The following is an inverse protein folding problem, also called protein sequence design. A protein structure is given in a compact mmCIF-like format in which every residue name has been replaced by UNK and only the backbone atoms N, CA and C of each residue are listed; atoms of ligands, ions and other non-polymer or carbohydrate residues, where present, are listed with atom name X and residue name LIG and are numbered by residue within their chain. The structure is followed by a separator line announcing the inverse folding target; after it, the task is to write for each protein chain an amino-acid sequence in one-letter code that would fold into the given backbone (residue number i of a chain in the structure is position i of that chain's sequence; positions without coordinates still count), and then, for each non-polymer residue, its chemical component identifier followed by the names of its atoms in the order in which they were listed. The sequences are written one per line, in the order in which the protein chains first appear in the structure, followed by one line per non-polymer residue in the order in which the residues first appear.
data_IF_091823888242
#
_entry.id   IF_091823888242
#
_cell.length_a   1.000
_cell.length_b   1.000
_cell.length_c   1.000
_cell.angle_alpha   90.00
_cell.angle_beta   90.00
_cell.angle_gamma   90.00
#
_symmetry.space_group_name_H-M   'P 1'
#
loop_
_entity.id
_entity.type
_entity.pdbx_description
1 polymer ?
#
# COMPACT_ATOMS: atom_id res chain seq x y z
N UNK A 1 -79.98 48.34 -58.67
CA UNK A 1 -81.27 47.67 -58.35
C UNK A 1 -81.13 46.24 -58.60
N UNK A 2 -81.04 44.94 -58.00
CA UNK A 2 -81.02 43.68 -57.81
C UNK A 2 -80.07 43.67 -56.56
N UNK A 3 -80.19 42.85 -55.70
CA UNK A 3 -81.37 41.52 -55.64
C UNK A 3 -81.99 41.78 -54.20
N UNK A 4 -83.70 41.49 -53.70
CA UNK A 4 -84.04 41.29 -52.58
C UNK A 4 -83.50 39.78 -52.36
N UNK A 5 -83.55 39.08 -50.70
CA UNK A 5 -83.92 38.26 -49.79
C UNK A 5 -83.54 37.72 -48.63
N UNK A 6 -83.27 38.35 -47.54
CA UNK A 6 -83.77 37.97 -46.39
C UNK A 6 -84.42 38.46 -45.54
N UNK A 7 -85.40 38.18 -45.88
CA UNK A 7 -86.45 37.90 -45.15
C UNK A 7 -87.73 36.62 -45.62
N UNK A 8 -87.72 35.60 -44.61
CA UNK A 8 -89.03 34.84 -45.08
C UNK A 8 -88.43 33.49 -43.49
N UNK A 9 -88.95 33.67 -42.39
CA UNK A 9 -89.28 32.61 -41.44
C UNK A 9 -90.48 31.84 -42.26
N UNK A 10 -90.25 30.89 -42.99
CA UNK A 10 -91.37 29.95 -43.35
C UNK A 10 -91.53 29.23 -41.97
N UNK A 11 -93.07 29.35 -41.39
CA UNK A 11 -93.93 29.01 -40.75
C UNK A 11 -94.26 27.01 -40.99
N UNK A 12 -93.90 26.50 -39.73
CA UNK A 12 -93.84 24.96 -39.73
C UNK A 12 -95.49 24.53 -40.05
N UNK A 13 -95.70 24.33 -41.65
CA UNK A 13 -96.73 23.04 -42.01
C UNK A 13 -97.41 23.13 -43.33
N UNK A 14 -96.14 22.83 -43.78
CA UNK A 14 -97.03 21.94 -44.90
C UNK A 14 -96.31 20.49 -45.75
N UNK A 15 -96.36 19.74 -45.47
CA UNK A 15 -95.71 18.22 -45.81
C UNK A 15 -97.01 17.78 -46.62
N UNK A 16 -97.81 18.29 -47.49
CA UNK A 16 -98.32 17.80 -48.83
C UNK A 16 -97.06 17.63 -50.13
N UNK A 17 -96.60 16.81 -49.59
CA UNK A 17 -95.88 16.24 -51.13
C UNK A 17 -94.19 16.07 -50.66
N UNK A 18 -93.02 15.00 -50.59
CA UNK A 18 -92.31 15.09 -50.35
C UNK A 18 -91.11 14.83 -51.73
N UNK A 19 -89.73 15.05 -51.05
CA UNK A 19 -88.77 15.08 -51.86
C UNK A 19 -87.81 16.52 -52.40
N UNK A 20 -88.07 17.60 -51.43
CA UNK A 20 -87.18 18.66 -51.37
C UNK A 20 -86.52 18.72 -49.89
N UNK A 21 -85.41 17.76 -50.36
CA UNK A 21 -84.01 17.51 -49.90
C UNK A 21 -83.20 19.01 -49.75
N UNK A 22 -83.79 20.23 -49.40
CA UNK A 22 -83.22 20.95 -49.11
C UNK A 22 -82.11 20.32 -47.87
N UNK A 23 -80.94 21.20 -48.26
CA UNK A 23 -79.34 20.60 -46.80
C UNK A 23 -80.11 21.82 -45.80
N UNK A 24 -80.82 21.13 -44.78
CA UNK A 24 -80.82 22.31 -43.82
C UNK A 24 -79.58 22.26 -42.95
N UNK A 25 -78.81 23.24 -43.21
CA UNK A 25 -77.88 24.18 -43.10
C UNK A 25 -77.87 24.79 -42.10
N UNK A 26 -78.68 23.97 -40.98
CA UNK A 26 -78.34 24.96 -39.52
C UNK A 26 -76.82 25.96 -39.12
N UNK A 27 -76.93 27.04 -39.54
CA UNK A 27 -76.10 27.22 -38.98
C UNK A 27 -76.30 27.90 -37.48
N UNK A 28 -74.62 27.49 -36.72
CA UNK A 28 -74.47 28.15 -35.46
C UNK A 28 -75.38 29.00 -34.29
N UNK A 29 -75.35 29.90 -35.41
CA UNK A 29 -76.32 31.03 -35.19
C UNK A 29 -77.56 31.62 -34.93
N UNK A 30 -78.41 30.20 -35.34
CA UNK A 30 -79.79 30.08 -35.52
C UNK A 30 -79.99 29.31 -34.47
N UNK A 31 -79.45 28.56 -33.54
CA UNK A 31 -79.36 27.69 -32.51
C UNK A 31 -78.99 28.17 -31.02
N UNK A 32 -80.34 28.70 -30.37
CA UNK A 32 -79.97 29.47 -29.20
C UNK A 32 -80.40 28.18 -27.89
N UNK A 33 -79.56 28.97 -27.04
CA UNK A 33 -79.31 28.53 -25.55
C UNK A 33 -80.49 28.30 -25.18
N UNK A 34 -81.25 27.49 -25.07
CA UNK A 34 -82.63 27.82 -23.70
C UNK A 34 -82.72 27.25 -22.39
N UNK A 35 -81.59 26.98 -21.94
CA UNK A 35 -80.92 25.90 -20.97
C UNK A 35 -80.40 26.71 -19.48
N UNK A 36 -80.53 26.14 -18.20
CA UNK A 36 -80.26 26.99 -16.99
C UNK A 36 -78.59 27.14 -17.40
N UNK A 37 -78.05 28.17 -17.21
CA UNK A 37 -76.93 29.20 -16.91
C UNK A 37 -75.57 27.91 -16.94
N UNK A 38 -74.82 28.15 -17.77
CA UNK A 38 -73.82 27.37 -17.15
C UNK A 38 -72.69 27.95 -16.77
N UNK A 39 -72.52 28.07 -15.64
CA UNK A 39 -71.75 28.44 -14.75
C UNK A 39 -70.33 28.29 -15.43
N UNK A 40 -69.74 27.39 -15.80
CA UNK A 40 -68.29 27.33 -16.14
C UNK A 40 -67.51 27.78 -17.55
N UNK A 41 -68.78 28.21 -18.07
CA UNK A 41 -68.43 28.56 -19.53
C UNK A 41 -69.20 30.11 -19.95
N UNK A 42 -69.68 30.76 -18.65
CA UNK A 42 -70.76 31.80 -18.99
C UNK A 42 -71.83 31.67 -20.01
N UNK A 43 -72.70 30.66 -19.99
CA UNK A 43 -73.54 30.64 -21.32
C UNK A 43 -75.01 30.41 -20.61
N UNK A 44 -75.61 31.83 -20.95
CA UNK A 44 -76.60 32.16 -20.48
C UNK A 44 -77.66 32.11 -21.29
N UNK A 45 -79.19 31.80 -21.00
CA UNK A 45 -80.48 32.14 -22.17
C UNK A 45 -80.52 32.91 -23.06
N UNK A 46 -80.75 32.50 -24.11
CA UNK A 46 -80.29 33.51 -25.36
C UNK A 46 -78.63 33.38 -26.15
N UNK A 47 -77.97 32.94 -25.87
CA UNK A 47 -76.37 32.94 -26.18
C UNK A 47 -76.83 31.59 -27.59
N UNK A 48 -76.17 32.34 -28.53
CA UNK A 48 -75.92 31.14 -29.34
C UNK A 48 -75.24 29.95 -29.47
N UNK A 49 -75.14 29.24 -30.31
CA UNK A 49 -74.30 28.10 -30.31
C UNK A 49 -73.08 28.52 -30.88
N UNK A 50 -72.91 29.07 -31.66
CA UNK A 50 -71.62 30.01 -32.10
C UNK A 50 -70.58 30.35 -30.95
N UNK A 51 -71.51 31.15 -29.89
CA UNK A 51 -70.94 32.26 -29.31
C UNK A 51 -70.26 31.17 -28.01
N UNK A 52 -71.18 30.32 -27.53
CA UNK A 52 -70.83 29.10 -26.65
C UNK A 52 -69.61 27.87 -26.92
N UNK A 53 -69.57 27.53 -28.53
CA UNK A 53 -68.55 27.06 -29.24
C UNK A 53 -67.01 27.78 -29.34
N UNK A 54 -67.13 29.14 -28.58
CA UNK A 54 -66.00 29.95 -28.91
C UNK A 54 -65.57 30.40 -27.36
N UNK A 55 -66.25 29.97 -26.56
CA UNK A 55 -66.11 30.00 -25.01
C UNK A 55 -65.61 28.86 -24.21
N UNK A 56 -65.63 27.67 -25.09
CA UNK A 56 -65.58 26.26 -24.86
C UNK A 56 -63.85 26.78 -25.81
N UNK A 57 -63.49 27.00 -26.96
CA UNK A 57 -62.51 27.15 -27.70
C UNK A 57 -61.87 27.38 -26.62
N UNK A 58 -62.30 29.11 -25.82
CA UNK A 58 -61.14 30.00 -25.62
C UNK A 58 -60.67 29.03 -23.97
N UNK A 59 -61.79 28.38 -23.66
CA UNK A 59 -61.28 27.50 -22.35
C UNK A 59 -59.96 26.36 -22.43
N UNK A 60 -60.69 25.55 -23.83
CA UNK A 60 -59.38 24.90 -24.22
C UNK A 60 -58.06 25.41 -24.69
N UNK A 61 -58.08 26.78 -25.20
CA UNK A 61 -56.95 27.00 -25.60
C UNK A 61 -56.34 27.64 -24.40
N UNK A 62 -56.29 27.74 -22.77
CA UNK A 62 -55.71 27.88 -22.19
C UNK A 62 -54.68 26.53 -21.71
N UNK A 63 -55.74 24.99 -21.45
CA UNK A 63 -54.73 23.93 -21.37
C UNK A 63 -53.96 23.84 -22.64
N UNK A 64 -53.71 24.26 -23.83
CA UNK A 64 -52.98 24.03 -25.09
C UNK A 64 -51.92 24.81 -24.67
N UNK A 65 -51.71 25.82 -23.80
CA UNK A 65 -50.73 26.93 -23.50
C UNK A 65 -49.73 26.22 -22.35
N UNK A 66 -49.78 25.27 -21.75
CA UNK A 66 -48.62 24.80 -21.44
C UNK A 66 -47.56 24.76 -21.72
N UNK A 67 -46.58 25.33 -21.18
CA UNK A 67 -45.34 25.04 -21.64
C UNK A 67 -44.54 23.79 -21.86
N UNK A 68 -44.20 23.58 -23.50
CA UNK A 68 -43.57 22.47 -23.48
C UNK A 68 -41.81 22.59 -23.16
N UNK A 69 -41.45 21.80 -21.76
CA UNK A 69 -40.48 21.99 -21.47
C UNK A 69 -39.38 20.22 -22.07
N UNK A 70 -38.60 20.52 -22.79
CA UNK A 70 -37.77 19.24 -23.74
C UNK A 70 -36.64 19.15 -22.52
N UNK A 71 -36.34 17.75 -22.09
CA UNK A 71 -34.64 17.88 -22.07
C UNK A 71 -33.96 18.38 -23.21
N UNK A 72 -32.81 19.54 -22.85
CA UNK A 72 -31.67 19.39 -23.60
C UNK A 72 -30.69 18.39 -23.08
N UNK A 73 -30.49 17.18 -23.54
CA UNK A 73 -28.88 16.62 -22.41
C UNK A 73 -29.42 14.92 -23.02
N UNK A 74 -28.71 14.49 -23.01
CA UNK A 74 -28.43 13.01 -22.77
C UNK A 74 -28.70 12.66 -21.53
N UNK A 75 -28.45 12.72 -20.47
CA UNK A 75 -28.91 12.34 -19.13
C UNK A 75 -30.16 11.92 -18.89
N UNK A 76 -30.30 11.83 -17.17
CA UNK A 76 -31.78 11.47 -16.89
C UNK A 76 -32.70 12.71 -16.60
N UNK A 77 -33.52 12.57 -16.98
CA UNK A 77 -34.97 14.05 -16.72
C UNK A 77 -34.97 14.09 -15.12
N UNK A 78 -34.82 15.84 -14.42
CA UNK A 78 -35.04 16.08 -13.66
C UNK A 78 -36.19 16.48 -13.25
N UNK A 79 -37.38 16.78 -15.11
CA UNK A 79 -38.32 17.67 -15.10
C UNK A 79 -39.39 16.24 -15.24
N UNK A 80 -40.42 16.27 -14.39
CA UNK A 80 -41.07 14.82 -14.38
C UNK A 80 -42.59 15.26 -15.23
N UNK A 81 -43.17 16.65 -15.70
CA UNK A 81 -44.00 16.94 -15.92
C UNK A 81 -45.06 18.10 -15.54
N UNK A 82 -46.04 18.89 -15.95
CA UNK A 82 -47.07 19.46 -15.19
C UNK A 82 -48.18 18.23 -14.42
N UNK A 83 -48.69 18.38 -13.48
CA UNK A 83 -49.23 17.92 -12.87
C UNK A 83 -50.96 18.29 -12.97
N UNK A 84 -51.88 17.32 -12.33
CA UNK A 84 -53.27 17.55 -13.07
C UNK A 84 -53.83 18.67 -12.24
N UNK A 85 -52.96 19.71 -11.31
CA UNK A 85 -53.65 20.90 -10.59
C UNK A 85 -52.35 22.21 -11.59
N UNK A 86 -51.80 21.89 -13.01
CA UNK A 86 -51.03 22.64 -13.51
C UNK A 86 -49.57 23.35 -12.83
N UNK A 87 -49.15 22.32 -11.90
CA UNK A 87 -48.21 22.77 -11.03
C UNK A 87 -47.00 21.95 -11.84
N UNK A 88 -45.66 22.53 -12.04
CA UNK A 88 -44.62 21.91 -12.53
C UNK A 88 -43.44 20.89 -11.52
N UNK A 89 -43.66 19.93 -11.68
CA UNK A 89 -42.92 18.67 -11.04
C UNK A 89 -41.59 18.94 -11.22
N UNK A 90 -40.22 18.93 -10.01
CA UNK A 90 -39.08 18.48 -10.47
C UNK A 90 -38.48 17.90 -9.61
N UNK A 91 -37.45 17.46 -9.54
CA UNK A 91 -36.68 16.41 -8.64
C UNK A 91 -35.56 17.28 -8.25
N UNK A 92 -35.38 16.89 -7.24
CA UNK A 92 -34.59 17.58 -6.10
C UNK A 92 -33.53 16.85 -5.77
N UNK A 93 -31.72 17.49 -6.11
CA UNK A 93 -30.91 16.90 -6.01
C UNK A 93 -30.53 17.32 -4.38
N UNK A 94 -30.14 15.83 -3.73
CA UNK A 94 -29.53 15.91 -2.29
C UNK A 94 -28.41 15.78 -2.44
N UNK A 95 -27.60 16.48 -1.25
CA UNK A 95 -26.26 16.27 -0.93
C UNK A 95 -25.96 14.47 -0.46
N UNK A 96 -25.07 14.27 -0.21
CA UNK A 96 -24.63 13.31 0.00
C UNK A 96 -23.24 13.20 0.72
N UNK A 97 -22.82 12.26 1.70
CA UNK A 97 -21.50 12.28 2.46
C UNK A 97 -19.89 12.51 1.57
N UNK A 98 -19.81 12.33 0.43
CA UNK A 98 -19.08 13.04 -0.65
C UNK A 98 -19.39 14.12 -1.52
N UNK A 99 -20.41 14.63 -1.52
CA UNK A 99 -20.92 15.83 -2.77
C UNK A 99 -21.83 16.36 -1.92
N UNK A 100 -21.44 17.99 -1.81
CA UNK A 100 -22.18 18.54 -0.88
C UNK A 100 -23.08 19.87 -2.53
N UNK A 101 -24.33 19.11 -2.23
CA UNK A 101 -25.05 20.35 -2.80
C UNK A 101 -25.93 21.63 -2.59
N UNK A 102 -25.35 22.97 -2.79
CA UNK A 102 -26.54 23.99 -2.41
C UNK A 102 -26.55 25.19 -3.44
N UNK A 103 -27.21 26.01 -2.85
CA UNK A 103 -27.55 27.27 -3.36
C UNK A 103 -26.62 28.28 -3.79
N UNK A 104 -26.11 28.98 -4.78
CA UNK A 104 -25.55 29.97 -4.78
C UNK A 104 -26.10 31.03 -5.75
N UNK A 105 -26.15 31.98 -4.72
CA UNK A 105 -27.01 33.03 -5.41
C UNK A 105 -28.56 32.84 -5.61
N UNK A 106 -28.64 33.96 -6.27
CA UNK A 106 -30.55 33.65 -6.76
C UNK A 106 -31.16 32.30 -7.93
N UNK A 107 -30.06 32.20 -8.56
CA UNK A 107 -30.39 31.25 -9.80
C UNK A 107 -29.59 30.30 -10.29
N UNK A 108 -28.51 30.14 -9.09
CA UNK A 108 -28.04 28.38 -9.47
C UNK A 108 -27.52 28.23 -8.39
N UNK A 109 -26.64 26.64 -8.46
CA UNK A 109 -26.52 25.42 -7.90
C UNK A 109 -25.30 25.45 -7.99
N UNK A 110 -24.74 25.10 -6.93
CA UNK A 110 -23.12 24.70 -6.94
C UNK A 110 -23.39 23.04 -6.58
N UNK A 111 -22.59 22.21 -6.95
CA UNK A 111 -22.40 20.07 -6.89
C UNK A 111 -20.83 20.37 -6.70
N UNK A 112 -20.37 20.16 -5.63
CA UNK A 112 -18.74 20.26 -5.28
C UNK A 112 -18.39 18.85 -4.30
N UNK A 113 -17.16 18.12 -4.56
CA UNK A 113 -16.80 17.60 -3.80
C UNK A 113 -16.79 17.55 -2.30
N UNK A 114 -17.16 16.97 -1.27
CA UNK A 114 -16.75 17.25 -0.18
C UNK A 114 -14.79 16.99 0.68
N UNK A 115 -14.32 18.37 0.18
CA UNK A 115 -12.94 18.06 0.44
C UNK A 115 -12.68 17.24 1.98
N UNK A 116 -13.48 16.96 2.84
CA UNK A 116 -13.03 16.50 4.01
C UNK A 116 -13.25 14.76 3.99
N UNK A 117 -14.66 14.71 3.29
CA UNK A 117 -14.43 13.53 2.74
C UNK A 117 -13.51 12.79 2.09
N UNK A 118 -13.22 13.60 0.86
CA UNK A 118 -12.01 13.42 -0.12
C UNK A 118 -10.69 12.84 0.86
N UNK A 119 -10.16 13.76 1.59
CA UNK A 119 -9.04 13.43 2.72
C UNK A 119 -8.92 12.69 3.43
N UNK A 120 -10.34 12.55 4.14
CA UNK A 120 -10.14 10.78 5.14
C UNK A 120 -10.52 9.76 4.22
N UNK A 121 -10.80 9.97 2.77
CA UNK A 121 -10.52 8.36 1.83
C UNK A 121 -9.66 8.18 1.49
N UNK A 122 -8.78 9.46 0.94
CA UNK A 122 -7.02 9.22 0.40
C UNK A 122 -5.93 8.77 2.13
N UNK A 123 -6.66 9.40 3.19
CA UNK A 123 -5.20 9.25 4.12
C UNK A 123 -5.60 7.66 4.94
N UNK A 124 -7.17 7.60 4.77
CA UNK A 124 -7.48 5.57 5.25
C UNK A 124 -6.50 4.57 4.43
N UNK A 125 -6.06 5.53 3.14
CA UNK A 125 -5.44 4.15 2.24
C UNK A 125 -3.93 3.67 2.55
N UNK A 126 -3.11 4.88 3.84
CA UNK A 126 -2.00 4.64 3.70
C UNK A 126 -1.37 4.68 5.31
N UNK A 127 -2.18 3.93 5.68
CA UNK A 127 -1.72 3.94 7.56
C UNK A 127 -0.65 2.85 7.78
N UNK A 128 0.53 3.81 7.59
CA UNK A 128 1.93 3.22 7.99
C UNK A 128 1.90 2.60 9.77
N UNK A 129 1.72 1.49 9.99
CA UNK A 129 2.11 1.46 11.67
C UNK A 129 3.42 0.69 11.88
N UNK A 130 3.62 1.27 12.71
CA UNK A 130 5.09 0.23 13.59
C UNK A 130 4.20 -0.98 14.11
N UNK A 131 4.59 -2.21 13.81
CA UNK A 131 3.91 -3.09 14.49
C UNK A 131 4.88 -3.80 15.66
N UNK A 132 5.61 -3.38 16.03
CA UNK A 132 6.64 -3.94 17.18
C UNK A 132 6.68 -2.62 18.05
N UNK A 133 7.34 -3.06 19.04
CA UNK A 133 7.91 -2.42 20.56
C UNK A 133 8.61 -1.43 20.30
N UNK A 134 9.76 -1.82 19.34
CA UNK A 134 10.72 -0.98 19.13
C UNK A 134 11.01 0.65 18.24
N UNK A 135 12.01 0.90 18.04
CA UNK A 135 11.75 2.78 17.92
C UNK A 135 11.53 2.41 16.66
N UNK A 136 11.01 3.81 15.97
CA UNK A 136 10.36 3.80 14.63
C UNK A 136 11.53 4.15 13.49
N UNK A 137 11.65 3.24 12.39
CA UNK A 137 12.60 3.85 11.05
C UNK A 137 12.04 5.07 10.24
N UNK A 138 10.83 4.89 10.25
CA UNK A 138 10.05 5.85 9.68
C UNK A 138 9.54 7.20 10.17
N UNK A 139 9.93 8.10 9.17
CA UNK A 139 9.82 9.52 10.27
C UNK A 139 8.59 10.63 9.89
N UNK A 140 8.48 9.94 8.59
CA UNK A 140 7.15 10.73 8.39
C UNK A 140 7.31 11.10 6.73
N UNK A 141 6.30 11.78 6.00
CA UNK A 141 6.40 12.79 5.34
C UNK A 141 6.92 14.28 5.03
N UNK A 142 7.68 14.33 3.83
CA UNK A 142 8.08 15.89 4.15
C UNK A 142 7.56 16.20 2.89
N UNK A 143 6.69 17.07 2.25
CA UNK A 143 6.07 17.01 0.95
C UNK A 143 5.58 15.68 0.57
N UNK A 144 6.09 15.35 -0.90
CA UNK A 144 6.20 13.96 -1.55
C UNK A 144 7.09 13.30 -0.79
N UNK A 145 7.96 13.23 -0.28
CA UNK A 145 8.94 12.79 -0.07
C UNK A 145 8.75 11.96 1.32
N UNK A 146 8.94 10.35 1.34
CA UNK A 146 9.34 9.83 2.49
C UNK A 146 10.49 9.57 3.27
N UNK A 147 10.20 9.98 4.60
CA UNK A 147 11.86 10.00 5.34
C UNK A 147 11.54 8.73 6.12
N UNK A 148 13.38 7.87 6.08
CA UNK A 148 13.37 7.57 7.06
C UNK A 148 14.86 7.36 7.59
N UNK A 149 14.92 7.29 8.97
CA UNK A 149 15.92 7.51 10.52
C UNK A 149 17.32 6.73 9.75
N UNK A 150 18.64 7.39 9.37
CA UNK A 150 19.53 6.31 9.20
C UNK A 150 19.76 5.41 10.59
N UNK A 151 20.48 4.25 10.17
CA UNK A 151 20.73 3.61 11.25
C UNK A 151 22.22 3.67 11.32
N UNK A 152 22.42 4.35 12.85
CA UNK A 152 23.86 4.47 12.61
C UNK A 152 24.33 3.50 13.90
N UNK A 153 25.43 2.89 13.64
CA UNK A 153 26.01 1.52 14.78
C UNK A 153 27.83 1.89 15.13
N UNK A 154 28.17 1.65 16.25
CA UNK A 154 29.50 2.03 16.04
C UNK A 154 30.00 0.00 16.28
N UNK A 155 29.03 -0.64 16.32
CA UNK A 155 28.93 -1.99 16.74
C UNK A 155 28.90 -2.97 15.96
N UNK A 156 28.00 -2.48 14.42
CA UNK A 156 27.77 -3.42 13.51
C UNK A 156 27.87 -2.82 12.31
N UNK A 157 28.07 -3.40 11.48
CA UNK A 157 28.28 -3.14 10.21
C UNK A 157 27.27 -2.97 9.34
N UNK A 158 26.56 -2.02 9.23
CA UNK A 158 24.87 -1.84 8.14
C UNK A 158 26.02 -1.68 7.07
N UNK A 159 25.02 -2.53 5.79
CA UNK A 159 25.56 -2.18 4.45
C UNK A 159 24.03 -2.22 3.56
N UNK A 160 23.88 -1.32 2.55
CA UNK A 160 22.44 -1.48 1.98
C UNK A 160 23.00 -2.51 0.87
N UNK A 161 22.22 -3.12 0.30
CA UNK A 161 22.34 -4.18 -0.94
C UNK A 161 20.76 -3.62 -1.75
N UNK A 162 21.31 -4.28 -2.59
CA UNK A 162 19.86 -4.08 -3.72
C UNK A 162 18.19 -4.23 -3.44
N UNK A 163 18.31 -5.46 -2.68
CA UNK A 163 17.02 -5.82 -2.25
C UNK A 163 17.07 -5.90 -0.64
N UNK A 164 17.49 -5.36 0.18
CA UNK A 164 18.11 -5.63 1.36
C UNK A 164 19.10 -4.57 2.49
N UNK A 165 19.28 -4.82 3.70
CA UNK A 165 19.97 -4.36 4.29
C UNK A 165 20.59 -5.35 5.26
N UNK A 166 21.84 -5.25 5.50
CA UNK A 166 22.93 -6.68 5.85
C UNK A 166 23.13 -5.69 7.19
N UNK A 167 23.15 -6.30 8.29
CA UNK A 167 23.44 -6.01 9.67
C UNK A 167 24.33 -6.94 10.36
N UNK A 168 26.00 -6.82 10.24
CA UNK A 168 26.85 -7.90 10.56
C UNK A 168 27.41 -6.94 11.81
N UNK A 169 28.03 -7.91 12.80
CA UNK A 169 29.61 -7.80 13.74
C UNK A 169 30.60 -7.07 12.47
N UNK A 170 31.28 -5.87 12.76
CA UNK A 170 32.54 -6.14 12.05
C UNK A 170 32.98 -7.11 12.33
N UNK A 171 33.79 -7.50 11.60
CA UNK A 171 34.74 -8.63 11.24
C UNK A 171 36.42 -8.24 12.04
N UNK A 172 36.55 -7.40 12.63
CA UNK A 172 37.78 -6.43 12.84
C UNK A 172 37.45 -5.98 14.30
N UNK A 173 37.72 -6.64 15.21
CA UNK A 173 38.12 -6.09 16.89
C UNK A 173 39.49 -5.11 16.34
N UNK A 174 39.66 -4.42 15.45
CA UNK A 174 41.09 -3.43 15.17
C UNK A 174 41.54 -4.11 13.78
N UNK A 175 43.06 -3.78 13.98
CA UNK A 175 43.77 -3.89 12.54
C UNK A 175 44.48 -5.49 12.79
N UNK A 176 44.05 -6.43 13.74
CA UNK A 176 44.54 -7.49 14.02
C UNK A 176 43.36 -8.36 14.24
N UNK A 177 43.41 -9.10 13.49
CA UNK A 177 41.92 -10.08 13.57
C UNK A 177 41.92 -11.24 15.36
N UNK A 178 40.43 -11.30 15.13
CA UNK A 178 40.09 -12.36 16.24
C UNK A 178 39.58 -12.96 15.63
N UNK A 179 39.78 -14.52 16.02
CA UNK A 179 38.93 -15.87 15.30
C UNK A 179 37.84 -16.27 16.62
N UNK A 180 36.56 -16.69 16.65
CA UNK A 180 36.04 -16.96 17.69
C UNK A 180 35.77 -18.52 17.07
N UNK A 181 36.38 -20.07 18.02
CA UNK A 181 36.16 -20.86 17.68
C UNK A 181 34.96 -21.72 18.63
N UNK A 182 33.55 -21.67 17.99
CA UNK A 182 32.71 -22.65 18.63
C UNK A 182 32.11 -24.35 18.05
N UNK A 183 32.45 -24.86 18.71
CA UNK A 183 31.94 -26.60 17.93
C UNK A 183 30.96 -26.91 18.22
N UNK A 184 29.98 -26.28 18.76
CA UNK A 184 28.60 -26.47 19.18
C UNK A 184 27.69 -25.41 18.57
N UNK A 185 28.40 -24.28 17.46
CA UNK A 185 27.44 -23.63 16.45
C UNK A 185 26.88 -24.09 15.41
N UNK A 186 25.72 -24.21 15.24
CA UNK A 186 24.85 -24.84 13.87
C UNK A 186 24.84 -24.31 12.44
N UNK A 187 25.24 -23.15 12.63
CA UNK A 187 25.10 -22.15 11.36
C UNK A 187 25.94 -22.56 10.20
N UNK A 188 25.34 -22.33 8.86
CA UNK A 188 25.56 -22.65 8.12
C UNK A 188 27.34 -22.08 7.62
N UNK A 189 27.22 -20.36 7.65
CA UNK A 189 28.09 -19.76 7.53
C UNK A 189 29.40 -19.60 8.85
N UNK A 190 30.59 -19.66 8.61
CA UNK A 190 32.21 -20.16 9.83
C UNK A 190 32.54 -18.47 9.01
N UNK A 191 32.65 -17.22 9.76
CA UNK A 191 33.49 -16.57 9.47
C UNK A 191 34.50 -15.73 10.94
N UNK A 192 34.42 -16.75 11.88
CA UNK A 192 35.38 -16.52 12.75
C UNK A 192 34.58 -15.82 14.03
N UNK A 193 33.91 -15.09 13.38
CA UNK A 193 32.71 -13.73 14.14
C UNK A 193 32.07 -14.16 15.53
N UNK A 194 31.75 -13.52 16.50
CA UNK A 194 30.77 -13.99 17.81
C UNK A 194 29.75 -14.58 17.02
N UNK A 195 28.68 -14.13 16.17
CA UNK A 195 27.82 -14.50 15.19
C UNK A 195 27.63 -15.21 14.53
N UNK A 196 29.01 -15.69 14.03
CA UNK A 196 29.47 -16.53 12.57
C UNK A 196 30.85 -17.13 12.86
N UNK A 197 31.06 -17.80 14.38
CA UNK A 197 32.07 -18.87 15.20
C UNK A 197 32.85 -20.05 13.68
N UNK A 198 33.92 -20.05 14.23
CA UNK A 198 34.53 -21.36 13.47
C UNK A 198 34.38 -22.42 13.98
N UNK A 199 33.66 -23.57 13.78
CA UNK A 199 33.17 -25.02 14.62
C UNK A 199 34.63 -25.51 14.72
N UNK A 200 35.89 -25.42 14.05
CA UNK A 200 36.90 -26.13 14.35
C UNK A 200 38.19 -24.69 14.35
N UNK A 201 39.30 -25.45 15.42
CA UNK A 201 40.08 -25.04 15.67
C UNK A 201 40.79 -25.24 14.16
N UNK A 202 40.76 -25.87 13.44
CA UNK A 202 42.05 -26.15 12.39
C UNK A 202 41.34 -25.12 11.07
N UNK A 203 39.87 -24.78 11.25
CA UNK A 203 39.28 -23.78 10.28
C UNK A 203 39.84 -22.02 10.67
N UNK A 204 40.11 -21.89 12.33
CA UNK A 204 40.23 -20.63 12.82
C UNK A 204 41.56 -20.51 11.86
N UNK A 205 42.44 -21.47 12.08
CA UNK A 205 44.24 -21.49 11.64
C UNK A 205 44.39 -21.23 10.38
N UNK A 206 43.19 -21.52 9.39
CA UNK A 206 43.43 -21.33 8.16
C UNK A 206 43.27 -19.96 8.02
N UNK A 207 42.27 -19.68 8.57
CA UNK A 207 41.48 -18.18 8.49
C UNK A 207 43.06 -17.20 8.70
N UNK A 208 43.51 -17.77 9.55
CA UNK A 208 44.76 -16.75 10.44
C UNK A 208 45.89 -17.10 9.54
N UNK A 209 46.18 -18.32 8.98
CA UNK A 209 47.20 -18.25 8.17
C UNK A 209 46.73 -17.39 6.50
N UNK A 210 45.61 -17.82 6.29
CA UNK A 210 44.75 -17.28 4.93
C UNK A 210 45.15 -17.23 3.37
N UNK A 211 45.70 -16.46 2.84
CA UNK A 211 46.73 -16.69 1.79
C UNK A 211 48.53 -17.14 2.03
N UNK A 212 48.64 -16.80 3.00
CA UNK A 212 50.10 -17.09 3.64
C UNK A 212 50.68 -18.52 3.93
N UNK A 213 51.78 -18.41 4.94
CA UNK A 213 52.17 -19.78 4.88
C UNK A 213 52.15 -19.80 7.14
N UNK A 214 53.16 -20.72 7.33
CA UNK A 214 53.54 -21.34 8.68
C UNK A 214 54.22 -19.96 8.78
N UNK A 215 55.18 -20.18 8.30
CA UNK A 215 56.02 -18.92 8.46
C UNK A 215 55.71 -17.22 8.16
N UNK A 216 54.86 -16.90 7.63
CA UNK A 216 54.54 -15.77 7.44
C UNK A 216 52.82 -15.79 6.84
N UNK A 217 52.24 -16.04 8.04
CA UNK A 217 50.52 -15.95 7.95
C UNK A 217 50.26 -14.68 7.56
N UNK A 218 49.25 -14.60 6.61
CA UNK A 218 48.69 -13.31 6.14
C UNK A 218 48.11 -12.53 7.43
N UNK A 219 47.60 -13.02 8.34
CA UNK A 219 47.29 -12.10 9.97
C UNK A 219 48.64 -12.46 10.72
N UNK A 220 49.53 -12.20 11.04
CA UNK A 220 50.43 -12.49 11.96
C UNK A 220 50.12 -11.71 13.59
N UNK A 221 50.19 -12.44 14.52
CA UNK A 221 49.41 -11.71 15.98
C UNK A 221 47.82 -11.94 16.33
N UNK A 222 47.29 -12.46 15.29
CA UNK A 222 46.20 -12.71 15.21
C UNK A 222 45.49 -13.61 16.62
N UNK A 223 44.49 -13.45 17.01
CA UNK A 223 44.07 -14.60 17.96
C UNK A 223 42.95 -15.31 18.00
N UNK A 224 43.22 -16.72 18.31
CA UNK A 224 42.01 -17.45 18.14
C UNK A 224 41.71 -17.40 19.51
N UNK A 225 40.68 -17.41 19.80
CA UNK A 225 39.36 -17.50 21.17
C UNK A 225 38.57 -18.66 20.79
N UNK A 226 39.19 -20.21 21.68
CA UNK A 226 38.41 -20.95 22.33
C UNK A 226 37.53 -20.78 23.05
N UNK A 227 35.88 -21.12 22.76
CA UNK A 227 34.83 -20.75 23.83
C UNK A 227 34.79 -21.66 24.69
N UNK A 228 34.18 -20.84 25.85
CA UNK A 228 34.39 -21.63 27.31
C UNK A 228 33.48 -23.19 27.30
N UNK A 229 33.30 -23.66 27.96
CA UNK A 229 32.77 -24.99 28.48
C UNK A 229 32.49 -25.96 27.42
N UNK A 230 33.10 -25.74 26.62
CA UNK A 230 32.94 -26.92 25.48
C UNK A 230 34.64 -28.01 25.37
N UNK A 231 33.89 -29.11 24.46
CA UNK A 231 35.15 -29.93 24.25
C UNK A 231 35.48 -29.88 23.10
N UNK A 232 37.05 -29.16 22.73
CA UNK A 232 37.44 -28.94 21.32
C UNK A 232 38.47 -30.17 20.79
N UNK A 233 37.88 -31.21 19.59
CA UNK A 233 38.94 -32.15 19.29
C UNK A 233 40.13 -31.18 18.18
N UNK A 234 41.15 -31.48 18.30
CA UNK A 234 42.42 -31.11 17.83
C UNK A 234 43.21 -31.66 17.12
N UNK A 235 42.93 -31.50 15.64
CA UNK A 235 43.94 -32.84 15.22
C UNK A 235 45.15 -32.51 14.81
N UNK A 236 45.06 -31.28 14.37
CA UNK A 236 46.71 -30.14 13.87
C UNK A 236 47.73 -30.01 14.55
N UNK A 237 48.06 -28.88 14.15
CA UNK A 237 49.80 -28.79 15.19
C UNK A 237 49.62 -26.78 15.01
N UNK A 238 49.97 -26.49 16.18
CA UNK A 238 50.56 -24.85 16.50
C UNK A 238 51.93 -24.59 15.99
N UNK A 239 52.57 -25.07 15.20
CA UNK A 239 53.71 -24.66 14.47
C UNK A 239 53.15 -23.73 13.27
N UNK A 240 52.78 -22.31 13.92
CA UNK A 240 52.41 -21.02 13.04
C UNK A 240 53.14 -20.00 13.61
N UNK A 241 53.95 -19.07 12.96
CA UNK A 241 54.20 -17.56 13.95
C UNK A 241 53.61 -17.04 13.99
N UNK A 242 53.87 -16.10 15.15
CA UNK A 242 53.44 -15.38 15.79
C UNK A 242 51.87 -15.45 15.89
N UNK A 243 50.99 -16.42 16.55
CA UNK A 243 49.84 -17.11 16.65
C UNK A 243 49.65 -16.85 18.44
N UNK A 244 48.81 -16.27 18.62
CA UNK A 244 47.92 -15.91 20.34
C UNK A 244 46.64 -17.26 20.26
N UNK A 245 47.00 -17.55 21.04
CA UNK A 245 45.94 -18.68 21.18
C UNK A 245 45.17 -18.36 23.12
N UNK A 246 43.43 -17.94 23.04
CA UNK A 246 43.07 -17.89 23.95
C UNK A 246 42.61 -19.18 24.39
N UNK A 247 42.38 -20.37 25.45
CA UNK A 247 41.57 -21.10 25.57
C UNK A 247 40.44 -20.50 27.02
N UNK A 248 39.80 -20.05 26.83
CA UNK A 248 38.53 -19.56 27.82
C UNK A 248 37.89 -21.25 28.70
N UNK A 249 37.60 -20.33 29.53
CA UNK A 249 37.07 -20.81 31.09
C UNK A 249 36.72 -21.96 30.45
N UNK A 250 37.22 -23.73 31.33
CA UNK A 250 36.09 -24.74 31.25
C UNK A 250 36.07 -24.92 29.92
N UNK A 251 36.66 -24.50 29.24
CA UNK A 251 37.39 -25.33 27.94
C UNK A 251 38.12 -26.15 27.41
N UNK A 252 38.10 -27.48 27.01
CA UNK A 252 38.93 -28.24 26.74
C UNK A 252 39.63 -28.69 25.59
N UNK A 253 40.49 -28.34 25.11
CA UNK A 253 41.38 -29.01 23.90
C UNK A 253 41.71 -30.48 24.10
N UNK A 254 41.15 -31.40 23.33
CA UNK A 254 41.48 -32.36 23.36
C UNK A 254 42.60 -32.95 22.00
N UNK A 255 43.99 -32.56 21.96
CA UNK A 255 45.23 -32.61 21.07
C UNK A 255 44.84 -33.86 20.41
N UNK A 256 44.89 -34.77 19.40
CA UNK A 256 44.96 -35.91 19.05
C UNK A 256 44.90 -36.51 17.72
N UNK A 257 46.16 -36.04 17.38
CA UNK A 257 46.80 -35.60 16.20
C UNK A 257 47.31 -37.36 15.66
N UNK A 258 47.94 -37.39 14.34
CA UNK A 258 48.66 -38.63 13.84
C UNK A 258 49.06 -38.79 14.79
N UNK A 259 49.95 -40.08 14.87
CA UNK A 259 51.24 -40.58 15.69
C UNK A 259 52.49 -39.96 15.16
N UNK A 260 53.19 -39.31 16.62
CA UNK A 260 54.93 -38.66 16.57
C UNK A 260 54.56 -37.16 15.98
N UNK A 261 53.16 -36.67 15.51
CA UNK A 261 53.40 -35.19 15.36
C UNK A 261 52.83 -34.27 16.71
N UNK A 262 53.82 -33.37 16.45
CA UNK A 262 54.35 -32.21 17.67
C UNK A 262 52.89 -31.19 17.92
N UNK A 263 52.51 -30.99 18.97
CA UNK A 263 51.49 -29.47 19.45
C UNK A 263 52.49 -28.51 18.81
N UNK A 264 53.30 -28.01 18.77
CA UNK A 264 54.20 -27.30 18.40
C UNK A 264 55.35 -27.59 18.08
N UNK A 265 55.84 -27.60 17.00
CA UNK A 265 57.31 -27.91 16.42
C UNK A 265 58.05 -26.85 15.66
N UNK A 266 58.51 -26.07 16.56
CA UNK A 266 59.30 -24.98 16.22
C UNK A 266 61.02 -25.04 14.91
N UNK A 267 60.98 -26.70 14.96
CA UNK A 267 61.99 -27.05 14.23
C UNK A 267 61.58 -27.05 12.78
N UNK A 268 60.03 -26.81 12.19
CA UNK A 268 59.60 -26.70 11.44
C UNK A 268 59.29 -25.66 10.58
N UNK A 269 60.23 -24.32 11.62
CA UNK A 269 59.76 -22.88 11.00
C UNK A 269 61.38 -22.31 10.76
N UNK A 270 61.28 -21.16 10.50
CA UNK A 270 62.39 -20.91 9.68
C UNK A 270 63.55 -20.13 10.88
N UNK A 271 64.81 -20.44 11.17
CA UNK A 271 65.53 -20.39 12.00
C UNK A 271 66.04 -18.89 12.53
N UNK A 272 64.89 -17.83 12.48
CA UNK A 272 65.04 -16.34 13.00
C UNK A 272 64.47 -16.35 14.53
N UNK A 273 63.37 -16.60 14.31
CA UNK A 273 62.29 -16.56 16.00
C UNK A 273 60.78 -16.68 15.34
N UNK A 274 59.94 -17.68 16.39
CA UNK A 274 59.06 -17.64 16.35
C UNK A 274 58.04 -17.33 17.26
N UNK A 275 56.70 -16.54 17.62
CA UNK A 275 56.87 -16.63 18.90
C UNK A 275 55.14 -17.20 18.71
N UNK A 276 54.82 -18.23 20.04
CA UNK A 276 53.31 -18.59 20.16
C UNK A 276 53.04 -18.29 21.84
N UNK A 277 51.95 -17.60 21.93
CA UNK A 277 51.64 -17.09 22.71
C UNK A 277 50.12 -17.63 23.28
N UNK A 278 50.20 -18.78 24.34
CA UNK A 278 48.96 -19.76 24.89
C UNK A 278 48.44 -18.67 26.00
N UNK A 279 47.12 -18.36 26.18
CA UNK A 279 46.42 -18.32 26.95
C UNK A 279 45.55 -19.11 28.13
N UNK A 280 45.57 -19.96 28.84
CA UNK A 280 44.78 -20.33 29.27
C UNK A 280 43.61 -19.98 30.92
N UNK A 281 42.89 -20.17 30.70
CA UNK A 281 41.86 -19.67 31.73
C UNK A 281 40.68 -20.23 33.00
N UNK A 282 40.47 -19.73 33.81
CA UNK A 282 40.11 -20.86 34.70
C UNK A 282 39.29 -22.20 34.32
N UNK A 283 39.85 -23.19 34.63
CA UNK A 283 39.39 -24.49 34.49
C UNK A 283 39.72 -25.40 33.44
N UNK A 284 39.77 -24.16 32.28
CA UNK A 284 40.53 -24.23 30.89
C UNK A 284 41.46 -25.61 30.84
N UNK A 285 41.58 -26.41 30.08
CA UNK A 285 42.87 -27.25 29.58
C UNK A 285 43.37 -27.92 28.47
N UNK A 286 44.29 -28.10 28.09
CA UNK A 286 44.66 -29.08 26.95
C UNK A 286 45.14 -30.25 27.20
N UNK A 287 44.52 -31.28 26.81
CA UNK A 287 45.25 -32.66 27.10
C UNK A 287 46.26 -32.63 25.26
N UNK A 288 47.20 -33.39 25.82
CA UNK A 288 48.47 -33.99 24.75
C UNK A 288 48.56 -35.13 24.49
N UNK A 289 47.39 -35.62 23.41
CA UNK A 289 47.72 -37.34 23.34
C UNK A 289 48.51 -37.89 22.88
N UNK A 290 49.47 -36.83 22.41
CA UNK A 290 50.88 -37.37 21.41
C UNK A 290 51.96 -36.40 21.63
N UNK A 291 53.05 -35.92 20.98
CA UNK A 291 54.17 -35.21 21.55
C UNK A 291 53.68 -33.44 21.93
N UNK A 292 54.28 -33.08 22.92
CA UNK A 292 54.42 -31.49 22.92
C UNK A 292 54.91 -30.73 22.23
N UNK A 293 55.93 -30.14 22.90
CA UNK A 293 56.73 -29.08 22.10
C UNK A 293 57.94 -29.60 21.65
N UNK A 294 58.28 -28.79 20.62
CA UNK A 294 59.72 -28.83 20.06
C UNK A 294 60.37 -27.90 19.79
N UNK A 295 61.61 -27.22 20.39
CA UNK A 295 61.87 -25.77 20.16
C UNK A 295 63.19 -25.61 18.88
N UNK A 296 63.01 -24.64 18.36
CA UNK A 296 64.35 -24.61 17.57
C UNK A 296 65.73 -24.90 18.33
N UNK A 297 66.57 -26.43 17.04
CA UNK A 297 67.96 -26.47 17.74
C UNK A 297 67.62 -27.71 18.48
N UNK A 298 66.45 -27.89 18.80
CA UNK A 298 66.75 -29.41 19.46
C UNK A 298 66.96 -30.24 19.11
N UNK A 299 68.06 -30.50 19.06
CA UNK A 299 68.23 -32.25 18.51
C UNK A 299 68.23 -33.90 19.29
N UNK A 300 66.76 -33.80 19.15
CA UNK A 300 66.17 -34.97 19.86
C UNK A 300 66.02 -35.16 21.84
N UNK A 301 64.94 -34.60 21.97
CA UNK A 301 64.60 -34.96 24.06
C UNK A 301 62.99 -35.62 23.25
N UNK A 302 62.87 -36.69 23.50
CA UNK A 302 61.60 -37.19 23.96
C UNK A 302 61.34 -37.31 25.79
N UNK A 303 60.05 -36.30 25.64
CA UNK A 303 59.99 -35.77 26.78
C UNK A 303 58.38 -37.27 26.86
#
# INVERSE_FOLDING_TARGET
MACNECNQISTCNDNTNPECSCPLKLGTICVFYDGIPLLNIDAVEGDNLQEILIKIDSLFGDIVNGGLFTNIGTGVGIYKQVNLQGQAEFKSFVSTDSITVSVEGTDEFKAEVDESWLTTYIQSTFDNVNVGGGAEIYKGTNGTDEEFRTLISDTLEVTQETNAVRIEFPNNFGSIPRYIVNNTYTGAEELGTIGKPFKTIQAAINAFVGTGTADSPQYPNATIIIQKGNTYTFTGNLSYRDLNIVVEEDAFINHSPAAGVYFCDFDSLNNTAAELNIEIREGARINLNQKGFKNIGSTGGSS
#
